data_IF_919445748261
#
_entry.id   IF_919445748261
#
_cell.length_a   1.000
_cell.length_b   1.000
_cell.length_c   1.000
_cell.angle_alpha   90.00
_cell.angle_beta   90.00
_cell.angle_gamma   90.00
#
_symmetry.space_group_name_H-M   'P 1'
#
loop_
_entity.id
_entity.type
_entity.pdbx_description
1 polymer ?
#
# COMPACT_ATOMS: atom_id res chain seq x y z
N UNK A 1 -9.13 4.65 -20.00
CA UNK A 1 -9.52 5.71 -18.42
C UNK A 1 -8.73 4.63 -17.37
N UNK A 2 -8.07 5.16 -16.25
CA UNK A 2 -7.57 4.01 -15.48
C UNK A 2 -8.65 3.82 -14.94
N UNK A 3 -9.32 2.42 -14.29
CA UNK A 3 -9.80 1.82 -13.55
C UNK A 3 -10.49 2.51 -12.11
N UNK A 4 -11.55 2.52 -11.46
CA UNK A 4 -11.58 3.34 -10.67
C UNK A 4 -11.26 2.29 -9.09
N UNK A 5 -10.52 2.52 -8.33
CA UNK A 5 -10.16 1.50 -7.03
C UNK A 5 -11.56 1.41 -6.14
N UNK A 6 -11.71 -0.21 -6.65
CA UNK A 6 -12.66 -0.56 -5.60
C UNK A 6 -12.13 -1.65 -4.70
N UNK A 7 -13.40 -2.19 -3.56
CA UNK A 7 -13.02 -2.72 -2.22
C UNK A 7 -12.55 -2.22 -1.07
N UNK A 8 -11.88 -2.43 -0.43
CA UNK A 8 -11.23 -2.14 0.65
C UNK A 8 -10.04 -1.01 0.51
N UNK A 9 -9.27 -1.13 -0.30
CA UNK A 9 -8.15 -0.33 -0.54
C UNK A 9 -8.88 1.21 -1.01
N UNK A 10 -10.46 1.59 -1.07
CA UNK A 10 -10.52 2.39 -1.61
C UNK A 10 -10.61 3.51 -0.34
N UNK A 11 -11.11 2.97 1.29
CA UNK A 11 -10.96 3.52 1.94
C UNK A 11 -9.55 3.99 2.49
N UNK A 12 -8.81 3.50 2.12
CA UNK A 12 -7.54 3.38 2.24
C UNK A 12 -6.95 4.88 1.48
N UNK A 13 -7.54 4.92 0.38
CA UNK A 13 -7.33 5.64 -0.76
C UNK A 13 -7.45 7.29 -0.63
N UNK A 14 -8.76 6.88 0.41
CA UNK A 14 -9.70 8.11 0.65
C UNK A 14 -8.58 9.18 1.57
N UNK A 15 -7.52 8.21 2.70
CA UNK A 15 -7.05 8.77 3.75
C UNK A 15 -5.27 9.45 3.47
N UNK A 16 -5.08 9.12 2.54
CA UNK A 16 -3.64 9.44 1.54
C UNK A 16 -3.78 11.07 1.91
N UNK A 17 -3.16 11.61 1.63
CA UNK A 17 -2.49 12.57 2.29
C UNK A 17 -3.56 13.42 3.54
N UNK A 18 -3.80 13.00 4.31
CA UNK A 18 -4.31 13.21 5.35
C UNK A 18 -3.34 13.55 6.65
N UNK A 19 -3.82 14.57 7.94
CA UNK A 19 -2.75 14.02 8.65
C UNK A 19 -2.94 13.31 9.89
N UNK A 20 -2.11 12.82 10.63
CA UNK A 20 -1.98 11.91 11.68
C UNK A 20 -3.36 11.61 12.78
N UNK A 21 -3.55 13.30 12.67
CA UNK A 21 -4.87 13.20 13.96
C UNK A 21 -6.05 13.66 12.69
N UNK A 22 -5.85 13.22 12.23
CA UNK A 22 -7.44 12.97 11.29
C UNK A 22 -8.41 12.41 12.09
N UNK A 23 -9.63 11.90 12.61
CA UNK A 23 -10.03 11.28 12.60
C UNK A 23 -10.56 9.94 12.28
N UNK A 24 -10.37 10.28 10.52
CA UNK A 24 -10.55 9.00 9.68
C UNK A 24 -9.41 8.10 9.99
N UNK A 25 -8.59 8.86 9.51
CA UNK A 25 -6.90 7.86 9.66
C UNK A 25 -6.57 6.30 11.11
N UNK A 26 -7.08 7.33 12.20
CA UNK A 26 -7.11 6.21 13.54
C UNK A 26 -8.35 5.75 13.46
N UNK A 27 -9.80 6.02 12.71
CA UNK A 27 -10.28 4.99 12.91
C UNK A 27 -10.43 3.79 11.86
N UNK A 28 -9.50 4.43 10.70
CA UNK A 28 -9.47 2.91 9.55
C UNK A 28 -8.01 2.09 10.63
N UNK A 29 -7.56 2.74 11.31
CA UNK A 29 -6.60 1.94 11.43
C UNK A 29 -7.19 0.83 13.25
N UNK A 30 -7.82 1.37 13.42
CA UNK A 30 -8.52 0.47 14.51
C UNK A 30 -9.89 -0.59 13.88
N UNK A 31 -10.11 0.01 12.59
CA UNK A 31 -11.18 -1.32 12.04
C UNK A 31 -10.10 -2.24 11.56
N UNK A 32 -9.42 -1.74 11.19
CA UNK A 32 -7.72 -3.28 10.88
C UNK A 32 -7.95 -3.84 12.39
N UNK A 33 -8.13 -3.82 13.31
CA UNK A 33 -8.18 -4.57 14.15
C UNK A 33 -6.99 -5.00 15.26
N UNK A 34 -6.18 -4.46 14.83
CA UNK A 34 -4.55 -4.08 15.48
C UNK A 34 -3.59 -3.42 15.96
N UNK A 35 -3.11 -3.51 17.49
CA UNK A 35 -2.47 -2.77 17.65
C UNK A 35 -1.22 -2.31 17.01
N UNK A 36 -1.21 -0.95 16.86
CA UNK A 36 0.28 -1.08 15.89
C UNK A 36 1.16 -0.31 16.68
N UNK A 37 2.61 -0.56 16.66
CA UNK A 37 3.93 -0.35 16.90
C UNK A 37 4.13 1.38 16.01
N UNK A 38 4.49 2.22 16.89
CA UNK A 38 4.73 3.86 15.92
C UNK A 38 6.37 3.76 16.16
N UNK A 39 7.17 3.52 14.96
CA UNK A 39 8.12 3.45 14.63
C UNK A 39 8.87 4.88 13.83
N UNK A 40 9.78 5.58 14.71
CA UNK A 40 10.36 7.22 13.96
C UNK A 40 11.54 6.69 13.67
N UNK A 41 12.09 7.07 12.44
CA UNK A 41 13.22 7.08 11.95
C UNK A 41 14.09 8.32 13.01
N UNK A 42 15.18 8.42 12.92
CA UNK A 42 16.12 8.98 14.04
C UNK A 42 17.19 10.36 12.90
N UNK A 43 16.51 9.53 12.04
CA UNK A 43 17.58 10.64 10.58
C UNK A 43 16.57 10.62 9.49
N UNK A 44 15.68 10.62 9.52
CA UNK A 44 14.85 11.13 8.80
C UNK A 44 13.44 11.11 9.42
N UNK A 45 11.94 12.34 9.12
CA UNK A 45 11.38 12.78 9.55
C UNK A 45 9.88 11.94 9.49
N UNK A 46 10.25 10.76 9.28
CA UNK A 46 9.39 9.71 8.65
C UNK A 46 8.75 9.12 10.39
N UNK A 47 7.67 8.95 10.38
CA UNK A 47 6.56 8.01 11.08
C UNK A 47 5.75 6.96 10.63
N UNK A 48 6.07 5.50 11.23
CA UNK A 48 5.07 4.44 10.24
C UNK A 48 4.79 4.03 11.49
N UNK A 49 3.52 3.82 11.18
CA UNK A 49 2.43 2.75 12.29
C UNK A 49 2.53 1.43 11.39
N UNK A 50 3.34 0.98 11.99
CA UNK A 50 3.52 -0.93 11.95
C UNK A 50 2.63 -1.80 12.54
N UNK A 51 1.21 -2.00 11.80
CA UNK A 51 0.34 -3.22 12.34
C UNK A 51 0.83 -4.66 12.36
N UNK A 52 1.28 -4.67 13.59
CA UNK A 52 1.60 -5.84 13.20
C UNK A 52 1.33 -7.00 12.82
N UNK A 53 1.75 -7.99 12.31
CA UNK A 53 1.36 -9.76 11.90
C UNK A 53 -0.11 -9.19 11.04
N UNK A 54 -0.21 -7.48 10.41
CA UNK A 54 -1.35 -7.76 9.44
C UNK A 54 -0.86 -7.49 8.14
N UNK A 55 0.08 -7.15 7.95
CA UNK A 55 1.39 -7.37 6.30
C UNK A 55 0.56 -5.67 6.15
N UNK A 56 0.81 -4.60 7.01
CA UNK A 56 0.21 -3.41 6.86
C UNK A 56 0.52 -1.85 7.96
N UNK A 57 1.19 -1.15 6.61
CA UNK A 57 1.95 -0.02 7.01
C UNK A 57 1.44 1.22 6.66
N UNK A 58 1.41 2.24 7.63
CA UNK A 58 1.39 3.31 7.15
C UNK A 58 2.68 4.37 7.73
N UNK A 59 2.97 5.40 6.37
CA UNK A 59 4.15 6.04 6.38
C UNK A 59 3.52 7.57 6.08
N UNK A 60 3.95 8.56 7.38
CA UNK A 60 3.68 9.74 7.51
C UNK A 60 5.19 10.58 7.48
N UNK A 61 5.02 11.51 6.33
CA UNK A 61 6.03 12.28 6.14
C UNK A 61 5.40 13.42 6.61
N UNK A 62 6.72 14.63 7.66
CA UNK A 62 5.85 16.12 8.22
C UNK A 62 4.50 15.56 8.82
N UNK A 63 4.13 14.81 9.15
CA UNK A 63 2.76 14.11 9.82
C UNK A 63 1.90 14.00 8.64
N UNK A 64 1.77 14.29 7.75
CA UNK A 64 0.74 13.45 6.43
C UNK A 64 0.96 12.37 6.07
N UNK A 65 0.38 11.39 6.32
CA UNK A 65 -0.11 10.31 5.20
C UNK A 65 0.27 9.93 4.07
N UNK A 66 1.90 10.22 3.29
CA UNK A 66 2.03 9.71 2.16
C UNK A 66 2.00 7.99 1.38
N UNK A 67 2.50 7.70 2.54
CA UNK A 67 2.02 6.36 1.58
C UNK A 67 1.60 4.68 2.78
N UNK A 68 0.99 4.41 2.22
CA UNK A 68 0.18 3.11 2.78
C UNK A 68 0.61 1.78 2.58
N UNK A 69 1.28 0.81 2.57
CA UNK A 69 1.96 -0.19 2.28
C UNK A 69 0.78 -1.89 3.07
N UNK A 70 1.12 -2.75 1.89
CA UNK A 70 0.11 -3.77 1.57
C UNK A 70 1.41 -4.77 1.80
N UNK A 71 1.82 -5.51 2.75
CA UNK A 71 2.67 -6.57 2.32
C UNK A 71 2.20 -8.11 2.32
N UNK A 72 2.57 -8.48 0.86
CA UNK A 72 1.92 -10.02 1.01
C UNK A 72 2.68 -11.16 1.38
N UNK A 73 3.58 -10.98 1.39
CA UNK A 73 5.02 -11.82 1.40
C UNK A 73 5.75 -11.21 2.66
N UNK A 74 5.70 -11.37 3.79
CA UNK A 74 6.54 -11.49 4.89
C UNK A 74 8.33 -11.43 4.57
N UNK A 75 8.48 -10.50 4.83
CA UNK A 75 9.95 -10.23 5.30
C UNK A 75 10.73 -11.02 6.50
N UNK A 76 11.54 -11.84 6.11
CA UNK A 76 12.60 -12.41 7.44
C UNK A 76 12.92 -11.57 8.99
N UNK A 77 12.22 -11.24 9.75
CA UNK A 77 12.86 -10.31 10.72
C UNK A 77 11.77 -9.05 10.68
N UNK A 78 11.06 -8.80 9.63
CA UNK A 78 9.98 -7.60 9.90
C UNK A 78 8.60 -8.15 10.38
N UNK A 79 8.08 -7.03 11.70
CA UNK A 79 6.87 -7.59 12.53
C UNK A 79 5.76 -7.28 11.77
N UNK A 80 5.83 -6.81 10.25
CA UNK A 80 4.69 -6.68 9.57
C UNK A 80 4.25 -7.61 9.23
N UNK A 81 4.63 -8.74 8.84
CA UNK A 81 3.68 -10.09 8.64
C UNK A 81 3.04 -9.89 6.95
N UNK A 82 2.01 -10.66 7.04
CA UNK A 82 1.47 -10.92 5.42
C UNK A 82 0.03 -10.48 5.18
N UNK A 83 -0.55 -9.45 4.49
CA UNK A 83 -1.92 -9.18 4.23
C UNK A 83 -2.54 -10.21 3.48
N UNK A 84 -3.68 -10.40 4.52
CA UNK A 84 -4.33 -11.86 4.03
C UNK A 84 -5.94 -11.57 3.76
N UNK A 85 -6.46 -10.34 3.86
CA UNK A 85 -7.78 -9.99 3.51
C UNK A 85 -7.75 -9.60 1.72
N UNK A 86 -8.85 -9.36 1.58
CA UNK A 86 -9.08 -9.24 0.33
C UNK A 86 -8.69 -7.13 0.46
N UNK A 87 -8.24 -6.94 -0.89
CA UNK A 87 -8.13 -5.32 -0.76
C UNK A 87 -8.40 -4.72 -1.96
N UNK A 88 -8.02 -5.20 -3.49
CA UNK A 88 -9.17 -4.92 -4.33
C UNK A 88 -9.88 -5.54 -4.72
N UNK A 89 -11.22 -5.41 -5.08
CA UNK A 89 -12.37 -6.27 -5.90
C UNK A 89 -11.85 -6.89 -7.06
N UNK A 90 -12.23 -8.22 -7.01
CA UNK A 90 -11.49 -8.75 -8.15
C UNK A 90 -10.31 -9.22 -8.67
N UNK A 91 -9.42 -8.87 -7.42
CA UNK A 91 -7.88 -8.94 -7.30
C UNK A 91 -8.31 -10.17 -6.28
N UNK A 92 -7.51 -10.96 -6.12
CA UNK A 92 -6.99 -11.95 -5.23
C UNK A 92 -5.36 -12.42 -5.03
N UNK A 93 -4.72 -11.81 -3.78
CA UNK A 93 -3.22 -12.02 -3.92
C UNK A 93 -3.33 -13.76 -3.62
N UNK A 94 -1.94 -14.18 -3.27
CA UNK A 94 -0.65 -13.69 -4.63
C UNK A 94 -1.24 -13.57 -5.58
N UNK A 95 -1.98 -14.37 -6.81
CA UNK A 95 -2.27 -14.67 -7.76
C UNK A 95 -2.44 -13.07 -8.95
N UNK A 96 -1.84 -11.77 -8.30
CA UNK A 96 -2.15 -11.16 -9.32
C UNK A 96 -0.91 -10.52 -10.34
N UNK A 97 -0.72 -10.66 -11.17
CA UNK A 97 0.20 -10.91 -12.31
C UNK A 97 0.62 -9.26 -12.50
N UNK A 98 1.51 -9.06 -13.35
CA UNK A 98 1.39 -7.41 -14.12
C UNK A 98 0.17 -7.06 -14.93
N UNK A 99 0.54 -8.33 -15.72
CA UNK A 99 -0.86 -8.54 -17.25
C UNK A 99 -2.34 -8.02 -16.39
N UNK A 100 -2.60 -8.92 -15.42
CA UNK A 100 -3.80 -8.73 -14.82
C UNK A 100 -3.87 -7.21 -14.13
N UNK A 101 -2.76 -6.44 -13.56
CA UNK A 101 -2.75 -5.31 -13.21
C UNK A 101 -2.99 -4.39 -14.11
N UNK A 102 -2.46 -4.23 -15.40
CA UNK A 102 -2.02 -4.03 -16.51
C UNK A 102 -3.65 -3.89 -16.85
N UNK A 103 -4.34 -4.85 -17.01
CA UNK A 103 -5.97 -4.80 -17.29
C UNK A 103 -6.85 -4.37 -16.49
N UNK A 104 -6.86 -4.33 -15.53
CA UNK A 104 -7.22 -3.34 -14.69
C UNK A 104 -7.56 -2.05 -14.24
N UNK A 105 -6.24 -1.32 -14.49
CA UNK A 105 -5.75 -0.16 -14.27
C UNK A 105 -5.37 0.23 -15.55
N UNK A 106 -5.32 -0.02 -16.66
CA UNK A 106 -4.85 0.28 -17.90
C UNK A 106 -3.36 -0.08 -18.17
N UNK A 107 -3.08 1.20 -18.95
CA UNK A 107 -1.12 1.57 -18.82
C UNK A 107 -0.54 2.22 -17.83
N UNK A 108 0.54 1.61 -17.35
CA UNK A 108 1.13 1.98 -16.18
C UNK A 108 1.71 3.62 -16.80
N UNK A 109 1.92 4.20 -15.89
CA UNK A 109 2.41 5.69 -15.62
C UNK A 109 4.08 4.84 -15.51
N UNK A 110 4.62 4.33 -14.98
CA UNK A 110 5.80 4.13 -15.13
C UNK A 110 5.92 2.11 -14.45
N UNK A 111 6.96 1.97 -15.14
CA UNK A 111 7.27 0.16 -14.86
C UNK A 111 8.58 0.16 -14.49
N UNK A 112 9.00 -0.99 -13.86
CA UNK A 112 10.40 -1.20 -13.64
C UNK A 112 11.08 -1.88 -14.31
N UNK A 113 12.33 -1.77 -14.81
CA UNK A 113 12.83 -2.55 -15.75
C UNK A 113 13.40 -3.99 -15.47
N UNK A 114 13.20 -4.95 -15.67
CA UNK A 114 13.78 -6.27 -15.24
C UNK A 114 12.81 -7.73 -14.71
N UNK A 115 13.50 -8.07 -13.85
CA UNK A 115 12.74 -8.87 -13.17
C UNK A 115 13.99 -9.30 -11.61
N UNK A 116 13.27 -8.92 -10.59
CA UNK A 116 11.88 -8.54 -10.23
C UNK A 116 11.16 -7.68 -11.10
N UNK A 117 10.13 -7.05 -11.20
CA UNK A 117 9.69 -5.79 -12.24
C UNK A 117 8.53 -5.33 -10.79
N UNK A 118 8.07 -3.93 -11.12
CA UNK A 118 6.96 -3.13 -10.75
C UNK A 118 5.98 -2.71 -11.56
N UNK A 119 4.85 -2.08 -11.35
CA UNK A 119 3.94 -1.49 -12.03
C UNK A 119 3.34 0.09 -11.43
N UNK A 120 3.38 1.04 -11.55
CA UNK A 120 2.79 2.22 -11.04
C UNK A 120 1.49 2.59 -12.43
N UNK A 121 0.05 2.87 -10.82
CA UNK A 121 -0.65 3.26 -12.24
C UNK A 121 -1.35 4.74 -11.41
N UNK A 122 -1.71 5.63 -11.99
CA UNK A 122 -2.08 7.19 -11.64
C UNK A 122 -3.58 6.64 -10.87
N UNK A 123 -4.33 6.84 -10.08
CA UNK A 123 -5.37 6.92 -9.07
C UNK A 123 -6.48 8.08 -8.55
N UNK A 124 -6.83 9.15 -9.75
CA UNK A 124 -7.52 10.09 -9.41
C UNK A 124 -5.83 11.04 -9.11
N UNK A 125 -5.82 11.85 -8.03
CA UNK A 125 -4.35 12.50 -7.40
C UNK A 125 -3.80 11.50 -6.73
N UNK A 126 -3.65 10.25 -6.81
CA UNK A 126 -2.70 9.09 -6.28
C UNK A 126 -2.04 8.54 -6.80
N UNK A 127 -1.38 7.86 -6.35
CA UNK A 127 -0.75 6.66 -7.21
C UNK A 127 -0.87 5.03 -6.60
N UNK A 128 -1.25 4.17 -7.33
CA UNK A 128 -0.77 3.32 -6.72
C UNK A 128 0.24 1.96 -7.29
N UNK A 129 0.89 1.11 -6.68
CA UNK A 129 2.01 0.61 -7.16
C UNK A 129 2.33 -0.69 -6.58
N UNK A 130 2.04 -1.32 -7.29
CA UNK A 130 2.31 -2.84 -7.67
C UNK A 130 4.11 -3.72 -7.41
N UNK A 131 4.61 -3.69 -6.49
CA UNK A 131 6.16 -4.63 -6.50
C UNK A 131 5.56 -6.03 -6.50
N UNK A 132 6.33 -6.63 -7.64
CA UNK A 132 6.40 -8.05 -7.95
C UNK A 132 7.87 -8.64 -8.07
N UNK A 133 7.89 -9.37 -7.39
CA UNK A 133 9.04 -10.70 -7.11
C UNK A 133 8.58 -11.76 -7.82
N UNK A 134 10.09 -13.03 -7.69
CA UNK A 134 9.92 -13.92 -8.14
C UNK A 134 8.81 -14.78 -7.90
N UNK A 135 8.49 -14.89 -6.34
CA UNK A 135 7.57 -15.19 -5.91
C UNK A 135 5.88 -14.92 -6.17
N UNK A 136 6.19 -13.78 -6.81
CA UNK A 136 4.54 -13.06 -7.23
C UNK A 136 4.79 -11.92 -6.90
N UNK A 137 3.23 -11.31 -6.32
CA UNK A 137 2.70 -9.86 -5.65
C UNK A 137 3.69 -10.01 -4.37
N UNK A 138 4.57 -9.18 -4.56
CA UNK A 138 5.51 -8.48 -3.05
C UNK A 138 4.64 -7.40 -2.12
N UNK A 139 4.40 -6.44 -2.67
CA UNK A 139 3.59 -5.24 -2.03
C UNK A 139 2.95 -4.79 -3.08
N UNK A 140 1.72 -4.41 -2.32
CA UNK A 140 1.02 -2.93 -2.93
C UNK A 140 1.10 -1.41 -2.24
N UNK A 141 1.49 -0.60 -3.06
CA UNK A 141 1.90 0.35 -2.16
C UNK A 141 0.49 1.87 -2.81
N UNK A 142 -0.03 2.13 -1.84
CA UNK A 142 -0.37 3.35 -2.41
C UNK A 142 0.51 4.33 -1.75
N UNK A 143 0.25 5.80 -2.68
CA UNK A 143 1.09 7.00 -2.52
C UNK A 143 0.47 8.23 -2.84
N UNK A 144 0.97 8.93 -1.78
CA UNK A 144 0.25 10.28 -2.46
C UNK A 144 0.80 11.23 -3.41
N UNK A 145 2.41 10.87 -4.12
CA UNK A 145 3.44 11.57 -4.74
C UNK A 145 4.42 10.49 -5.26
N UNK A 146 4.85 10.66 -6.58
CA UNK A 146 5.97 9.76 -6.71
C UNK A 146 7.25 9.71 -5.59
N UNK A 147 7.84 9.16 -5.29
CA UNK A 147 8.91 8.89 -4.49
C UNK A 147 10.50 9.47 -5.76
#
# INVERSE_FOLDING_TARGET
>A
MAGALTGPIAAFNEIIGCTIDKPKVSQIARDVGATYTVWEDEELPDIHWIFEGKGLEFCFTDEILTAIFFQFIAEDGSNVGSWSGPLIDGFVAPEITPERADATFGEPEATGCGSPTWRRYEIGDHFIHFDFREEGLHMITLLLETP
#
